data_IF_749715319784
#
_entry.id   IF_749715319784
#
_cell.length_a   1.000
_cell.length_b   1.000
_cell.length_c   1.000
_cell.angle_alpha   90.00
_cell.angle_beta   90.00
_cell.angle_gamma   90.00
#
_symmetry.space_group_name_H-M   'P 1'
#
loop_
_entity.id
_entity.type
_entity.pdbx_description
1 polymer ?
#
# COMPACT_ATOMS: atom_id res chain seq x y z
N UNK A 1 -24.78 34.59 12.15
CA UNK A 1 -23.19 34.48 12.22
C UNK A 1 -23.52 33.54 12.98
N UNK A 2 -23.20 32.11 12.68
CA UNK A 2 -23.64 30.79 13.84
C UNK A 2 -22.36 30.64 14.45
N UNK A 3 -22.14 30.98 15.99
CA UNK A 3 -21.22 30.13 16.72
C UNK A 3 -21.46 28.73 15.93
N UNK A 4 -19.65 28.92 15.69
CA UNK A 4 -18.88 27.57 15.41
C UNK A 4 -18.74 26.64 16.32
N UNK A 5 -19.52 25.08 16.78
CA UNK A 5 -20.22 24.63 17.68
C UNK A 5 -18.25 24.34 18.18
N UNK A 6 -17.85 25.07 18.80
CA UNK A 6 -16.44 25.21 20.06
C UNK A 6 -16.49 24.05 21.12
N UNK A 7 -17.60 22.95 20.70
CA UNK A 7 -17.24 21.60 21.98
C UNK A 7 -16.46 20.74 21.04
N UNK A 8 -15.29 20.45 21.95
CA UNK A 8 -14.54 19.17 22.05
C UNK A 8 -15.09 18.03 21.16
N UNK A 9 -16.39 17.76 21.33
CA UNK A 9 -17.04 16.40 20.39
C UNK A 9 -17.03 17.19 18.84
N UNK A 10 -17.64 18.61 18.59
CA UNK A 10 -17.08 18.85 17.42
C UNK A 10 -16.64 19.06 16.73
N UNK A 11 -15.17 19.43 17.38
CA UNK A 11 -13.93 19.53 16.77
C UNK A 11 -13.58 18.04 16.32
N UNK A 12 -13.74 17.07 17.42
CA UNK A 12 -13.56 15.64 17.25
C UNK A 12 -13.93 14.99 15.90
N UNK A 13 -15.13 15.35 15.90
CA UNK A 13 -15.74 15.14 14.56
C UNK A 13 -15.53 15.24 13.64
N UNK A 14 -15.34 16.63 13.04
CA UNK A 14 -14.39 17.33 11.89
C UNK A 14 -12.82 16.67 11.68
N UNK A 15 -12.06 16.54 12.84
CA UNK A 15 -10.78 15.72 13.10
C UNK A 15 -11.10 14.29 12.25
N UNK A 16 -12.17 13.27 12.93
CA UNK A 16 -12.43 12.57 11.90
C UNK A 16 -12.60 12.02 10.84
N UNK A 17 -13.55 13.17 10.82
CA UNK A 17 -13.86 12.95 9.03
C UNK A 17 -12.72 13.28 8.19
N UNK A 18 -11.79 14.47 8.53
CA UNK A 18 -10.62 14.17 7.85
C UNK A 18 -9.40 13.18 7.94
N UNK A 19 -9.78 12.34 8.96
CA UNK A 19 -8.81 10.83 8.99
C UNK A 19 -9.60 10.00 7.88
N UNK A 20 -11.02 9.72 8.14
CA UNK A 20 -11.99 8.77 6.71
C UNK A 20 -11.35 9.24 5.39
N UNK A 21 -11.23 10.79 5.27
CA UNK A 21 -10.77 11.13 3.59
C UNK A 21 -9.44 10.94 3.42
N UNK A 22 -8.33 10.57 4.39
CA UNK A 22 -6.96 10.45 4.33
C UNK A 22 -7.21 8.52 4.49
N UNK A 23 -7.74 7.88 4.98
CA UNK A 23 -7.70 6.47 4.98
C UNK A 23 -8.32 5.93 3.71
N UNK A 24 -9.64 6.69 3.31
CA UNK A 24 -9.98 6.08 1.56
C UNK A 24 -8.90 6.38 0.91
N UNK A 25 -8.24 7.87 0.51
CA UNK A 25 -7.13 7.89 -0.21
C UNK A 25 -6.17 6.88 -0.24
N UNK A 26 -5.46 6.70 0.70
CA UNK A 26 -4.65 5.34 1.40
C UNK A 26 -4.79 4.08 0.57
N UNK A 27 -6.27 3.56 0.92
CA UNK A 27 -6.73 2.75 -0.14
C UNK A 27 -6.67 2.58 -1.50
N UNK A 28 -7.05 3.21 -2.04
CA UNK A 28 -6.65 3.61 -3.34
C UNK A 28 -5.48 4.02 -3.89
N UNK A 29 -4.95 4.80 -3.34
CA UNK A 29 -2.90 4.54 -3.53
C UNK A 29 -2.91 2.70 -3.52
N UNK A 30 -2.86 2.26 -2.17
CA UNK A 30 -2.43 0.97 -2.41
C UNK A 30 -2.93 0.18 -2.96
N UNK A 31 -4.18 0.22 -3.85
CA UNK A 31 -4.97 -0.70 -5.08
C UNK A 31 -4.18 -0.44 -5.74
N UNK A 32 -3.89 0.62 -6.33
CA UNK A 32 -2.76 1.33 -7.27
C UNK A 32 -1.96 0.42 -7.60
N UNK A 33 -1.17 0.97 -6.21
CA UNK A 33 0.18 0.48 -5.91
C UNK A 33 0.14 -1.25 -6.22
N UNK A 34 -0.87 -2.26 -5.85
CA UNK A 34 -0.51 -3.36 -6.23
C UNK A 34 -1.13 -3.93 -7.41
N UNK A 35 -1.58 -2.97 -8.46
CA UNK A 35 -2.38 -3.75 -9.84
C UNK A 35 -0.55 -3.22 -10.53
N UNK A 36 -0.01 -2.34 -9.94
CA UNK A 36 1.35 -2.13 -10.24
C UNK A 36 2.24 -3.24 -9.90
N UNK A 37 2.60 -3.42 -9.04
CA UNK A 37 3.37 -5.11 -8.60
C UNK A 37 2.77 -6.33 -8.98
N UNK A 38 1.29 -6.60 -9.30
CA UNK A 38 0.64 -7.57 -10.08
C UNK A 38 1.26 -7.99 -11.62
N UNK A 39 1.52 -6.73 -12.32
CA UNK A 39 2.26 -6.77 -13.35
C UNK A 39 3.58 -7.16 -13.13
N UNK A 40 3.97 -6.60 -12.91
CA UNK A 40 5.82 -6.62 -12.21
C UNK A 40 5.46 -8.19 -12.16
N UNK A 41 5.18 -8.88 -11.53
CA UNK A 41 4.67 -10.39 -10.81
C UNK A 41 4.68 -11.09 -12.16
N UNK A 42 3.48 -10.70 -12.59
CA UNK A 42 3.42 -11.80 -14.24
C UNK A 42 4.35 -11.31 -15.26
N UNK A 43 4.91 -10.17 -15.22
CA UNK A 43 6.39 -9.94 -15.85
C UNK A 43 7.94 -10.63 -15.48
N UNK A 44 7.78 -10.82 -14.60
CA UNK A 44 8.82 -12.03 -13.82
C UNK A 44 8.65 -13.11 -13.59
N UNK A 45 7.42 -13.85 -13.90
CA UNK A 45 6.67 -15.30 -13.80
C UNK A 45 7.51 -15.61 -15.32
N UNK A 46 6.66 -14.89 -16.58
CA UNK A 46 6.58 -14.65 -17.64
C UNK A 46 8.13 -15.12 -18.42
N UNK A 47 8.77 -14.38 -17.87
CA UNK A 47 10.38 -14.22 -17.73
C UNK A 47 11.24 -15.18 -17.02
N UNK A 48 10.42 -16.17 -15.71
CA UNK A 48 11.46 -16.63 -15.04
C UNK A 48 12.46 -16.19 -13.96
N UNK A 49 11.98 -14.87 -13.43
CA UNK A 49 13.03 -13.59 -12.84
C UNK A 49 12.41 -14.30 -11.50
N UNK A 50 13.21 -14.06 -10.41
CA UNK A 50 12.60 -14.74 -8.94
C UNK A 50 11.84 -13.07 -8.60
N UNK A 51 10.82 -13.82 -7.49
CA UNK A 51 9.80 -13.02 -6.71
C UNK A 51 10.86 -11.95 -5.88
N UNK A 52 11.30 -12.30 -5.12
CA UNK A 52 12.20 -11.50 -4.06
C UNK A 52 13.32 -10.77 -4.93
N UNK A 53 13.86 -9.54 -4.88
CA UNK A 53 15.16 -9.20 -5.14
C UNK A 53 15.85 -8.04 -4.07
N UNK A 54 16.41 -8.75 -2.95
CA UNK A 54 17.25 -8.17 -2.09
C UNK A 54 17.15 -6.77 -2.30
N UNK A 55 18.31 -6.68 -3.23
CA UNK A 55 18.81 -5.01 -3.72
C UNK A 55 18.07 -4.28 -3.95
N UNK A 56 16.30 -4.59 -4.29
CA UNK A 56 15.68 -3.96 -4.73
C UNK A 56 14.97 -3.57 -3.36
N UNK A 57 14.72 -4.14 -2.25
CA UNK A 57 14.21 -4.37 -1.54
C UNK A 57 14.96 -3.05 -0.11
N UNK A 58 15.89 -3.06 -0.39
CA UNK A 58 16.80 -2.64 0.82
C UNK A 58 16.80 -1.24 -0.26
N UNK A 59 16.85 -1.01 -1.24
CA UNK A 59 16.66 0.24 -1.67
C UNK A 59 15.75 1.10 -1.77
N UNK A 60 14.34 0.41 -1.72
CA UNK A 60 12.80 0.81 -1.50
C UNK A 60 13.02 1.04 0.07
N UNK A 61 13.58 0.36 1.34
CA UNK A 61 13.42 0.99 3.07
C UNK A 61 14.23 2.00 2.75
N UNK A 62 15.58 2.10 2.21
CA UNK A 62 16.19 3.47 2.08
C UNK A 62 15.76 4.95 2.00
N UNK A 63 14.96 4.82 0.53
CA UNK A 63 14.19 5.74 0.14
C UNK A 63 13.06 5.85 0.90
N UNK A 64 12.59 5.20 1.50
CA UNK A 64 10.87 5.49 2.03
C UNK A 64 11.44 5.87 3.52
N UNK A 65 12.74 5.24 4.36
CA UNK A 65 13.24 5.86 5.37
C UNK A 65 13.33 7.60 5.56
N UNK A 66 13.45 8.06 4.49
CA UNK A 66 14.02 9.16 4.00
C UNK A 66 13.11 10.49 3.81
N UNK A 67 11.72 9.66 2.93
CA UNK A 67 10.29 10.03 2.71
C UNK A 67 10.11 10.02 3.84
N UNK A 68 9.88 9.47 5.10
CA UNK A 68 9.26 9.17 6.53
C UNK A 68 10.14 10.75 7.27
N UNK A 69 11.09 10.79 7.40
CA UNK A 69 11.85 11.82 7.76
C UNK A 69 11.38 12.74 7.32
N UNK A 70 11.20 13.32 5.91
CA UNK A 70 10.56 14.72 5.35
C UNK A 70 9.57 14.80 6.01
N UNK A 71 8.78 13.90 5.58
CA UNK A 71 7.27 13.95 6.00
C UNK A 71 7.15 14.15 7.61
N UNK A 72 8.06 14.20 8.52
CA UNK A 72 7.80 14.03 9.90
C UNK A 72 7.21 12.73 10.83
N UNK A 73 7.25 11.67 10.12
CA UNK A 73 6.77 10.37 10.07
C UNK A 73 8.04 9.76 11.04
N UNK A 74 7.81 8.79 11.68
CA UNK A 74 8.94 7.91 12.31
C UNK A 74 9.72 6.61 11.21
N UNK A 75 10.89 6.66 10.76
CA UNK A 75 11.04 6.14 9.77
C UNK A 75 11.16 4.73 10.29
N UNK A 76 11.33 4.01 11.77
CA UNK A 76 10.79 3.02 11.80
C UNK A 76 9.47 2.31 11.84
N UNK A 77 8.49 3.28 12.33
CA UNK A 77 7.26 2.91 11.43
C UNK A 77 7.32 2.75 10.15
N UNK A 78 7.69 3.61 9.32
CA UNK A 78 7.41 3.78 7.64
C UNK A 78 8.06 2.27 7.29
N UNK A 79 9.23 1.98 8.19
CA UNK A 79 10.20 0.96 7.29
C UNK A 79 8.98 -0.77 7.82
N UNK A 80 8.20 -0.65 8.95
CA UNK A 80 7.85 -1.51 9.42
C UNK A 80 6.47 -2.12 8.38
N UNK A 81 5.59 -0.78 7.91
CA UNK A 81 4.71 -0.68 7.38
C UNK A 81 4.89 -1.76 5.74
N UNK A 82 6.44 -0.72 5.51
CA UNK A 82 6.82 -1.15 3.95
C UNK A 82 7.08 -2.68 4.06
N UNK A 83 7.55 -3.16 4.91
CA UNK A 83 8.10 -4.20 4.97
C UNK A 83 6.57 -5.32 5.24
N UNK A 84 5.83 -4.61 5.88
CA UNK A 84 4.40 -5.66 5.47
C UNK A 84 3.85 -6.02 4.10
N UNK A 85 3.97 -4.77 3.59
CA UNK A 85 3.37 -4.60 1.83
C UNK A 85 4.59 -5.36 1.38
N UNK A 86 5.78 -5.31 1.21
CA UNK A 86 6.87 -6.33 0.29
C UNK A 86 6.36 -7.63 0.57
N UNK A 87 6.05 -8.29 2.36
CA UNK A 87 5.84 -9.29 2.24
C UNK A 87 4.52 -10.02 1.39
N UNK A 88 3.60 -9.47 1.62
CA UNK A 88 2.56 -9.23 0.63
C UNK A 88 2.30 -9.23 -0.83
N UNK A 89 3.68 -8.46 -1.15
CA UNK A 89 4.01 -8.67 -2.48
C UNK A 89 4.49 -9.80 -2.83
N UNK A 90 5.10 -10.29 -2.58
CA UNK A 90 6.34 -11.29 -2.63
C UNK A 90 5.24 -12.52 -2.69
N UNK A 91 4.14 -12.72 -1.72
CA UNK A 91 3.51 -13.79 -1.59
C UNK A 91 2.49 -13.72 -2.91
N UNK A 92 1.90 -12.94 -3.14
CA UNK A 92 1.79 -12.76 -5.06
C UNK A 92 2.00 -13.07 -5.64
N UNK A 93 3.93 -12.83 -5.82
CA UNK A 93 4.51 -13.02 -7.19
C UNK A 93 4.92 -14.40 -7.03
N UNK A 94 4.79 -15.26 -5.78
CA UNK A 94 4.97 -16.35 -5.45
C UNK A 94 4.19 -17.41 -6.15
N UNK A 95 2.92 -17.59 -5.98
CA UNK A 95 1.27 -17.79 -6.53
C UNK A 95 1.24 -17.49 -8.17
N UNK A 96 1.91 -16.52 -8.17
CA UNK A 96 1.75 -15.95 -9.88
C UNK A 96 3.23 -16.69 -10.47
N UNK A 97 3.75 -17.47 -10.20
CA UNK A 97 5.27 -18.31 -10.78
C UNK A 97 4.66 -19.37 -10.75
N UNK A 98 3.82 -20.01 -9.28
CA UNK A 98 3.12 -21.19 -9.08
C UNK A 98 2.39 -21.69 -10.14
N UNK A 99 1.47 -20.70 -10.98
CA UNK A 99 0.17 -20.69 -11.53
C UNK A 99 0.56 -20.69 -12.95
N UNK A 100 1.95 -20.28 -14.04
CA UNK A 100 2.18 -20.51 -14.92
C UNK A 100 2.14 -18.62 -15.57
N UNK A 101 1.75 -18.00 -14.53
CA UNK A 101 1.47 -16.68 -15.39
C UNK A 101 0.08 -16.40 -15.26
N UNK A 102 -0.63 -16.72 -14.99
CA UNK A 102 -2.11 -16.83 -15.43
C UNK A 102 -2.61 -15.97 -14.38
N UNK A 103 -3.26 -14.68 -14.64
CA UNK A 103 -4.00 -13.78 -13.89
C UNK A 103 -5.45 -14.27 -13.88
N UNK A 104 -6.14 -15.00 -13.20
CA UNK A 104 -7.37 -15.23 -12.76
C UNK A 104 -8.02 -14.22 -12.67
N UNK A 105 -8.32 -13.03 -13.36
CA UNK A 105 -9.40 -11.80 -13.36
C UNK A 105 -10.80 -12.03 -12.21
N UNK A 106 -9.99 -12.28 -11.21
CA UNK A 106 -11.34 -12.52 -10.52
C UNK A 106 -12.15 -10.68 -10.33
N UNK A 107 -12.87 -10.59 -11.08
CA UNK A 107 -13.67 -9.34 -11.10
C UNK A 107 -14.42 -9.38 -9.22
N UNK A 108 -13.86 -8.49 -8.60
CA UNK A 108 -14.50 -8.17 -7.29
C UNK A 108 -15.89 -7.71 -7.73
N UNK A 109 -17.06 -8.93 -7.47
CA UNK A 109 -17.99 -8.67 -7.45
C UNK A 109 -18.59 -7.58 -6.25
N UNK A 110 -18.39 -6.71 -6.08
CA UNK A 110 -19.28 -5.79 -5.36
C UNK A 110 -20.74 -5.62 -5.50
N UNK A 111 -21.44 -6.50 -4.23
CA UNK A 111 -22.97 -6.45 -4.58
C UNK A 111 -23.21 -7.77 -4.36
N UNK A 112 -24.03 -8.27 -2.65
CA UNK A 112 -25.15 -7.40 -1.94
C UNK A 112 -24.79 -6.70 -0.87
#
# INVERSE_FOLDING_TARGET
MSAMNDSPQAQLGELRASIDNIDAALIHMLAERFRCTKAVGVLKATHGLPAADPAREQAQIARLRRLADDAQLDPDFAEKFLNFIIREVIRHHEMLAANGGETRNSAVKIGE
#
